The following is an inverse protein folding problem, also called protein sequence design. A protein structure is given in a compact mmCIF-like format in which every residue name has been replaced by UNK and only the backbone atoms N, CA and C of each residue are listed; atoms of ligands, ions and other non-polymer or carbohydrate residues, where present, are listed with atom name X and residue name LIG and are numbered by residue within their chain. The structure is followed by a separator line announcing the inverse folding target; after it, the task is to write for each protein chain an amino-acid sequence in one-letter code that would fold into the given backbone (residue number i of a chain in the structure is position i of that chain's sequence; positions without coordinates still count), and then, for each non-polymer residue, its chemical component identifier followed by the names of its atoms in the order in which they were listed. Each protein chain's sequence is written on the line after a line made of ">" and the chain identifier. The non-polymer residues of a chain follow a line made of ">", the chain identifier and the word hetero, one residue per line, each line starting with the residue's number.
data_IF_931423255344
#
_entry.id   IF_931423255344
#
_cell.length_a   1.000
_cell.length_b   1.000
_cell.length_c   1.000
_cell.angle_alpha   90.00
_cell.angle_beta   90.00
_cell.angle_gamma   90.00
#
_symmetry.space_group_name_H-M   'P 1'
#
loop_
_entity.id
_entity.type
_entity.pdbx_description
1 polymer ?
#
# COMPACT_ATOMS: atom_id res chain seq x y z
N UNK A 1 -38.06 -1.92 8.64
CA UNK A 1 -37.05 -1.73 9.48
C UNK A 1 -36.16 -2.18 8.06
N UNK A 2 -35.84 -1.18 7.16
CA UNK A 2 -35.04 -1.66 5.98
C UNK A 2 -33.48 -1.42 5.93
N UNK A 3 -32.70 -2.30 6.01
CA UNK A 3 -31.00 -1.91 5.83
C UNK A 3 -30.96 -1.64 4.77
N UNK A 4 -30.12 -0.34 4.54
CA UNK A 4 -29.76 0.14 3.30
C UNK A 4 -28.54 -0.57 3.01
N UNK A 5 -28.52 -1.17 1.44
CA UNK A 5 -27.55 -1.76 0.70
C UNK A 5 -26.45 -0.51 0.40
N UNK A 6 -25.19 -1.35 1.55
CA UNK A 6 -24.31 -0.19 1.20
C UNK A 6 -23.00 -0.90 0.85
N UNK A 7 -23.29 -1.29 -0.87
CA UNK A 7 -21.94 -1.10 -1.56
C UNK A 7 -22.18 -0.65 -2.77
N UNK A 8 -21.73 0.57 -2.88
CA UNK A 8 -20.92 1.15 -3.80
C UNK A 8 -19.28 1.05 -4.00
N UNK A 9 -19.02 0.03 -4.71
CA UNK A 9 -17.91 -0.63 -5.24
C UNK A 9 -17.29 0.63 -6.12
N UNK A 10 -16.61 1.12 -5.27
CA UNK A 10 -15.22 2.01 -6.15
C UNK A 10 -14.89 1.37 -7.65
N UNK A 11 -15.12 2.33 -8.89
CA UNK A 11 -13.90 1.58 -10.01
C UNK A 11 -12.46 1.11 -9.50
N UNK A 12 -11.78 1.66 -9.09
CA UNK A 12 -10.39 1.00 -8.23
C UNK A 12 -10.46 -0.28 -8.29
N UNK A 13 -11.35 -0.89 -8.25
CA UNK A 13 -11.36 -2.54 -7.61
C UNK A 13 -11.35 -3.52 -8.63
N UNK A 14 -10.59 -3.64 -9.23
CA UNK A 14 -10.54 -4.86 -10.55
C UNK A 14 -9.75 -5.85 -9.37
N UNK A 15 -10.72 -6.59 -9.19
CA UNK A 15 -10.83 -7.89 -8.11
C UNK A 15 -9.81 -8.05 -6.93
N UNK A 16 -8.72 -7.32 -6.20
CA UNK A 16 -8.06 -7.57 -5.40
C UNK A 16 -8.95 -6.82 -3.72
N UNK A 17 -9.85 -6.21 -3.94
CA UNK A 17 -10.44 -5.65 -2.91
C UNK A 17 -10.99 -6.24 -1.83
N UNK A 18 -11.45 -7.56 -2.54
CA UNK A 18 -12.51 -8.43 -1.71
C UNK A 18 -11.25 -9.94 -1.16
N UNK A 19 -10.17 -9.90 -1.66
CA UNK A 19 -9.79 -11.22 -1.75
C UNK A 19 -8.75 -10.66 -0.54
N UNK A 20 -8.40 -11.22 0.32
CA UNK A 20 -7.38 -11.32 1.12
C UNK A 20 -6.95 -12.43 0.86
N UNK A 21 -5.52 -12.28 0.32
CA UNK A 21 -4.22 -13.74 0.17
C UNK A 21 -3.51 -14.16 1.45
N UNK A 22 -3.08 -15.30 1.57
CA UNK A 22 -1.95 -15.71 2.67
C UNK A 22 -1.01 -15.15 2.72
N UNK A 23 -0.47 -14.28 3.39
CA UNK A 23 0.25 -13.31 4.09
C UNK A 23 0.02 -11.78 3.99
N UNK A 24 -1.50 -11.29 3.79
CA UNK A 24 -2.08 -10.32 3.79
C UNK A 24 -2.73 -9.87 5.03
N UNK A 25 -1.78 -9.12 5.70
CA UNK A 25 -2.45 -8.47 6.97
C UNK A 25 -2.36 -7.17 7.20
N UNK A 26 -3.17 -6.26 6.04
CA UNK A 26 -3.54 -4.95 5.96
C UNK A 26 -4.47 -4.85 4.64
N UNK A 27 -5.39 -3.91 5.34
CA UNK A 27 -6.26 -3.35 4.10
C UNK A 27 -6.12 -1.73 3.56
N UNK A 28 -5.77 -1.60 2.91
CA UNK A 28 -5.66 -0.28 2.38
C UNK A 28 -6.46 0.40 1.70
N UNK A 29 -6.95 1.76 2.85
CA UNK A 29 -8.43 2.72 2.36
C UNK A 29 -7.79 3.21 0.88
N UNK A 30 -7.56 3.77 0.86
CA UNK A 30 -6.65 4.67 -0.38
C UNK A 30 -6.88 3.85 -1.84
N UNK A 31 -6.36 2.76 -2.07
CA UNK A 31 -5.93 2.05 -2.95
C UNK A 31 -7.40 0.53 -3.20
N UNK A 32 -7.83 0.42 -2.07
CA UNK A 32 -8.71 -0.42 -1.54
C UNK A 32 -8.55 -2.04 -1.79
N UNK A 33 -6.86 -2.10 -1.17
CA UNK A 33 -7.04 -3.32 -1.49
C UNK A 33 -5.96 -4.16 -0.22
N UNK A 34 -5.89 -5.73 -0.11
CA UNK A 34 -5.58 -5.84 0.82
C UNK A 34 -3.79 -6.49 -0.03
N UNK A 35 -2.73 -5.78 1.18
CA UNK A 35 -1.32 -6.81 0.78
C UNK A 35 -0.88 -6.36 2.31
N UNK A 36 0.62 -6.50 1.93
CA UNK A 36 1.36 -6.90 3.66
C UNK A 36 1.60 -5.18 3.96
N UNK A 37 1.33 -5.04 5.16
CA UNK A 37 1.98 -3.76 5.52
C UNK A 37 3.08 -3.63 5.49
N UNK A 38 4.13 -4.22 5.69
CA UNK A 38 5.57 -4.50 5.20
C UNK A 38 5.33 -3.46 3.79
N UNK A 39 4.73 -3.92 2.77
CA UNK A 39 5.01 -3.40 1.68
C UNK A 39 4.60 -1.73 1.43
N UNK A 40 3.36 -1.83 2.52
CA UNK A 40 2.79 -0.53 2.52
C UNK A 40 3.93 0.32 3.38
N UNK A 41 4.58 0.27 4.30
CA UNK A 41 5.61 0.53 5.03
C UNK A 41 6.65 1.21 3.85
N UNK A 42 7.22 0.04 2.94
CA UNK A 42 8.25 -0.14 1.90
C UNK A 42 7.46 1.18 0.75
N UNK A 43 6.75 1.49 0.56
CA UNK A 43 6.06 2.42 -0.03
C UNK A 43 6.16 3.83 -0.05
N UNK A 44 5.55 3.72 1.44
CA UNK A 44 5.72 4.84 2.05
C UNK A 44 6.86 5.50 2.64
N UNK A 45 8.18 4.74 2.70
CA UNK A 45 9.74 4.96 2.76
C UNK A 45 10.02 5.78 1.37
N UNK A 46 10.02 4.88 0.55
CA UNK A 46 10.78 4.88 -0.82
C UNK A 46 9.73 5.77 -1.88
N UNK A 47 8.26 6.39 -1.26
CA UNK A 47 7.71 7.15 -2.56
C UNK A 47 7.42 6.34 -3.75
N UNK A 48 7.44 4.85 -3.37
CA UNK A 48 7.47 4.34 -4.74
C UNK A 48 5.53 4.30 -5.49
N UNK A 49 4.70 4.93 -5.03
CA UNK A 49 3.43 4.79 -5.10
C UNK A 49 2.84 6.34 -4.83
N UNK A 50 2.10 6.89 -5.84
CA UNK A 50 1.54 8.32 -5.15
C UNK A 50 0.45 8.45 -4.20
N UNK A 51 0.75 9.56 -3.55
CA UNK A 51 -0.01 9.50 -2.00
C UNK A 51 0.31 8.87 -1.21
N UNK A 52 1.36 7.96 -0.76
CA UNK A 52 1.73 7.06 -0.14
C UNK A 52 2.63 7.85 1.57
N UNK A 53 3.39 8.91 0.94
CA UNK A 53 3.88 9.88 1.84
C UNK A 53 3.23 10.12 2.83
N UNK A 54 2.03 11.00 2.31
CA UNK A 54 0.99 11.43 3.12
C UNK A 54 -0.01 10.81 3.91
N UNK A 55 -0.37 9.49 3.39
CA UNK A 55 -1.24 8.78 3.82
C UNK A 55 -1.16 8.37 5.48
N UNK A 56 -2.08 8.84 6.35
CA UNK A 56 -1.71 8.28 7.74
C UNK A 56 -2.11 6.90 7.84
N UNK A 57 -2.75 5.75 7.15
CA UNK A 57 -2.13 4.29 7.00
C UNK A 57 -0.82 4.21 6.85
N UNK A 58 -0.04 4.98 5.43
CA UNK A 58 1.12 4.98 5.16
C UNK A 58 2.48 5.23 6.43
N UNK A 59 1.76 6.29 7.30
CA UNK A 59 2.52 6.65 8.38
C UNK A 59 2.59 5.51 9.55
N UNK A 60 1.37 5.02 10.04
CA UNK A 60 1.24 4.49 10.87
C UNK A 60 2.34 3.03 10.82
N UNK A 61 2.56 2.14 9.52
CA UNK A 61 2.92 1.52 8.96
C UNK A 61 4.22 1.41 8.82
N UNK A 62 4.53 2.51 8.28
CA UNK A 62 5.81 3.08 8.40
C UNK A 62 6.55 2.77 9.79
N UNK A 63 5.92 3.82 10.66
CA UNK A 63 6.35 3.36 12.20
C UNK A 63 6.47 2.36 12.54
N UNK A 64 5.61 1.56 12.92
CA UNK A 64 5.21 -0.25 13.06
C UNK A 64 6.49 -1.03 12.30
N UNK A 65 6.68 -0.92 11.19
CA UNK A 65 8.13 -1.51 10.33
C UNK A 65 9.50 -0.41 10.58
N UNK A 66 9.60 0.32 10.85
CA UNK A 66 10.58 1.03 11.37
C UNK A 66 11.76 0.48 11.03
N UNK A 67 12.20 -0.09 12.05
CA UNK A 67 13.29 -0.79 12.17
C UNK A 67 13.92 -2.03 11.04
N UNK A 68 12.65 -2.42 10.28
CA UNK A 68 13.02 -3.38 9.40
C UNK A 68 13.28 -2.90 8.05
N UNK A 69 12.37 -1.76 7.42
CA UNK A 69 12.22 -0.69 6.56
C UNK A 69 13.99 0.06 6.12
N UNK A 70 14.20 0.57 7.26
CA UNK A 70 15.59 0.91 7.57
C UNK A 70 16.44 0.42 7.10
N UNK A 71 16.51 -0.89 7.16
CA UNK A 71 17.40 -1.96 5.96
C UNK A 71 17.12 -2.64 5.03
N UNK A 72 16.23 -2.13 4.66
CA UNK A 72 15.78 -1.99 3.12
C UNK A 72 16.69 -0.92 2.36
N UNK A 73 17.57 -1.67 1.40
CA UNK A 73 18.42 -0.85 -0.04
C UNK A 73 17.76 -1.11 -1.11
N UNK A 74 16.85 -0.09 -1.60
CA UNK A 74 16.00 -0.11 -3.00
C UNK A 74 17.80 -0.14 -3.88
N UNK A 75 18.16 -0.67 -4.83
CA UNK A 75 19.27 -0.34 -5.90
C UNK A 75 18.10 0.16 -6.82
N UNK A 76 18.26 1.68 -7.08
CA UNK A 76 18.04 1.94 -8.81
C UNK A 76 18.66 1.64 -9.61
N UNK A 77 18.88 0.16 -10.47
CA UNK A 77 19.62 0.37 -11.53
C UNK A 77 19.06 1.82 -12.72
N UNK A 78 19.98 2.98 -12.41
CA UNK A 78 19.92 4.21 -13.46
C UNK A 78 20.15 3.40 -14.69
N UNK A 79 19.76 2.49 -15.61
CA UNK A 79 19.96 2.63 -17.09
C UNK A 79 20.33 4.15 -17.12
N UNK A 80 21.65 3.92 -18.02
CA UNK A 80 21.61 5.38 -18.65
C UNK A 80 21.03 5.34 -19.58
N UNK A 81 19.92 6.23 -20.07
CA UNK A 81 20.21 6.91 -21.43
C UNK A 81 20.61 7.74 -22.06
N UNK A 82 21.95 7.65 -22.50
CA UNK A 82 22.74 8.77 -22.79
C UNK A 82 21.99 9.45 -24.20
N UNK A 83 22.31 10.59 -24.55
CA UNK A 83 21.64 11.57 -25.23
C UNK A 83 21.48 11.29 -26.66
#
# INVERSE_FOLDING_TARGET
>A
MSRPDKQGVSPACKGRCEVRLPGDDFFCLRYQVWYSSWDCAVRTRFRTAPGCESCDQGRFNHHRHKAGVSRVRIHFDTGNGEP
#
